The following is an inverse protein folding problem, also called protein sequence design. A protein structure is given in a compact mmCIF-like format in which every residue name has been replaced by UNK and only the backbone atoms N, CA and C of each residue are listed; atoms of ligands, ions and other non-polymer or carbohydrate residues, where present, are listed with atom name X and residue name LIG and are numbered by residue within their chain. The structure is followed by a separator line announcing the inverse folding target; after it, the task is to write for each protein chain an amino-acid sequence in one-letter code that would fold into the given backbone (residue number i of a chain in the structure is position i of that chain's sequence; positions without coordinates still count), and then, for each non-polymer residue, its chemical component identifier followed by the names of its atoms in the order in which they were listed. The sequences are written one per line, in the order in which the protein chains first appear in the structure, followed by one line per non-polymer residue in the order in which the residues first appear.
data_IF_863168506133
#
_entry.id   IF_863168506133
#
_cell.length_a   1.000
_cell.length_b   1.000
_cell.length_c   1.000
_cell.angle_alpha   90.00
_cell.angle_beta   90.00
_cell.angle_gamma   90.00
#
_symmetry.space_group_name_H-M   'P 1'
#
loop_
_entity.id
_entity.type
_entity.pdbx_description
1 polymer ?
#
# COMPACT_ATOMS: atom_id res chain seq x y z
N UNK A 1 2.31 -4.31 -19.61
CA UNK A 1 1.84 -2.87 -20.38
C UNK A 1 1.08 -3.32 -21.38
N UNK A 2 0.15 -3.40 -21.94
CA UNK A 2 -0.39 -3.47 -22.80
C UNK A 2 -1.79 -2.12 -23.50
N UNK A 3 -1.80 -1.09 -24.04
CA UNK A 3 -2.46 -0.76 -24.44
C UNK A 3 -2.10 0.98 -23.19
N UNK A 4 -0.91 1.16 -22.95
CA UNK A 4 -0.54 2.02 -22.09
C UNK A 4 0.26 3.40 -22.97
N UNK A 5 0.26 2.64 -23.68
CA UNK A 5 0.89 4.22 -24.95
C UNK A 5 0.10 4.39 -25.85
N UNK A 6 0.00 5.41 -27.22
CA UNK A 6 -0.78 5.57 -28.07
C UNK A 6 0.85 6.22 -28.67
N UNK A 7 -0.05 5.98 -30.21
CA UNK A 7 1.21 6.54 -30.88
C UNK A 7 1.52 7.91 -31.18
N UNK A 8 0.35 8.96 -31.22
CA UNK A 8 0.11 10.02 -31.84
C UNK A 8 -0.06 10.80 -29.83
N UNK A 9 1.22 11.76 -29.40
CA UNK A 9 1.04 12.35 -28.46
C UNK A 9 -0.40 13.38 -27.93
N UNK A 10 -0.61 13.25 -26.56
CA UNK A 10 -1.01 14.32 -26.03
C UNK A 10 -0.71 15.38 -25.69
N UNK A 11 -0.96 16.61 -26.42
CA UNK A 11 -0.13 17.45 -25.54
C UNK A 11 -0.76 18.98 -24.60
N UNK A 12 -1.96 17.97 -24.33
CA UNK A 12 -3.14 19.02 -23.63
C UNK A 12 -3.06 19.05 -22.16
N UNK A 13 -2.62 20.39 -21.81
CA UNK A 13 -1.97 20.75 -20.71
C UNK A 13 -2.58 20.35 -19.33
N UNK A 14 -1.85 19.80 -17.95
CA UNK A 14 -2.65 19.33 -17.05
C UNK A 14 -3.46 20.05 -16.49
N UNK A 15 -4.41 20.23 -16.17
CA UNK A 15 -5.72 21.35 -14.99
C UNK A 15 -5.38 20.72 -13.89
N UNK A 16 -4.39 21.44 -13.16
CA UNK A 16 -4.45 21.08 -11.59
C UNK A 16 -5.32 20.82 -10.98
N UNK A 17 -5.72 19.96 -9.90
CA UNK A 17 -6.73 20.85 -8.95
C UNK A 17 -6.54 21.17 -8.05
N UNK A 18 -6.85 22.11 -7.34
CA UNK A 18 -6.61 22.49 -5.63
C UNK A 18 -6.34 22.03 -4.26
N UNK A 19 -5.52 22.18 -3.57
CA UNK A 19 -5.83 20.97 -2.45
C UNK A 19 -6.75 21.31 -1.66
N UNK A 20 -8.09 20.30 -1.43
CA UNK A 20 -8.62 20.17 -1.08
C UNK A 20 -8.58 19.82 0.71
N UNK A 21 -7.20 19.85 1.62
CA UNK A 21 -6.91 19.73 2.79
C UNK A 21 -5.49 20.63 2.35
N UNK A 22 -5.19 20.73 3.90
CA UNK A 22 -3.71 21.61 3.90
C UNK A 22 -2.69 20.22 3.97
N UNK A 23 -1.28 21.13 2.91
CA UNK A 23 -0.27 19.60 2.59
C UNK A 23 0.55 20.24 3.80
N UNK A 24 -0.03 21.18 5.12
CA UNK A 24 1.29 21.28 5.90
C UNK A 24 0.78 20.47 7.25
N UNK A 25 -0.53 19.80 7.16
CA UNK A 25 -1.33 18.94 7.89
C UNK A 25 -0.19 18.38 8.74
N UNK A 26 0.13 17.95 9.84
CA UNK A 26 0.33 16.74 10.48
C UNK A 26 -0.49 16.33 11.52
N UNK A 27 0.10 14.91 11.84
CA UNK A 27 -0.50 14.05 12.78
C UNK A 27 -0.16 14.97 14.94
N UNK A 28 -0.97 15.10 15.09
CA UNK A 28 -0.87 15.33 16.93
C UNK A 28 -0.88 14.32 17.87
N UNK A 29 -0.03 14.77 19.44
CA UNK A 29 -0.47 13.81 19.89
C UNK A 29 -1.64 13.18 19.72
N UNK A 30 -2.79 13.87 19.78
CA UNK A 30 -3.94 13.41 20.20
C UNK A 30 -4.49 13.05 18.67
N UNK A 31 -4.01 13.04 17.53
CA UNK A 31 -4.36 11.95 16.33
C UNK A 31 -4.66 10.57 16.89
N UNK A 32 -5.59 9.89 16.22
CA UNK A 32 -5.94 8.63 16.32
C UNK A 32 -4.27 7.60 15.75
N UNK A 33 -4.15 6.65 16.76
CA UNK A 33 -3.12 6.35 16.68
C UNK A 33 -1.63 6.59 17.11
N UNK A 34 -1.64 8.06 17.20
CA UNK A 34 -0.43 8.60 17.92
C UNK A 34 0.54 8.02 18.93
N UNK A 35 0.06 7.25 19.78
CA UNK A 35 0.56 6.35 20.81
C UNK A 35 0.84 4.76 20.05
N UNK A 36 0.75 4.13 19.27
CA UNK A 36 0.64 3.43 18.65
C UNK A 36 1.99 3.99 17.62
N UNK A 37 2.19 4.84 17.29
CA UNK A 37 2.93 5.19 15.96
C UNK A 37 4.41 5.33 16.43
N UNK A 38 4.51 5.98 17.77
CA UNK A 38 5.23 6.35 18.45
C UNK A 38 5.99 4.95 19.24
N UNK A 39 4.90 3.90 19.23
CA UNK A 39 6.09 2.44 19.84
C UNK A 39 6.70 1.72 18.85
N UNK A 40 5.77 1.57 17.34
CA UNK A 40 6.43 0.95 16.26
C UNK A 40 8.11 0.83 16.86
N UNK A 41 8.71 -0.08 16.31
CA UNK A 41 10.07 -0.24 15.68
C UNK A 41 10.25 -0.23 14.31
N UNK A 42 10.93 0.70 13.72
CA UNK A 42 11.41 1.44 12.75
C UNK A 42 13.00 1.24 12.58
N UNK A 43 13.44 0.84 12.96
CA UNK A 43 14.52 0.67 12.94
C UNK A 43 15.67 0.00 11.77
N UNK A 44 14.08 -1.59 11.98
CA UNK A 44 14.51 -2.45 10.64
C UNK A 44 12.99 -2.99 9.62
N UNK A 45 13.67 -3.10 8.91
CA UNK A 45 12.31 -3.79 7.76
C UNK A 45 11.55 -4.73 7.99
N UNK A 46 10.06 -4.38 8.28
CA UNK A 46 9.02 -5.20 8.43
C UNK A 46 9.35 -6.12 10.25
N UNK A 47 9.26 -4.67 10.99
CA UNK A 47 9.74 -5.30 12.26
C UNK A 47 8.64 -4.94 12.91
N UNK A 48 7.65 -4.03 12.34
CA UNK A 48 6.37 -3.50 13.38
C UNK A 48 5.09 -4.50 12.60
N UNK A 49 4.40 -4.70 13.50
CA UNK A 49 2.87 -5.45 13.51
C UNK A 49 2.70 -4.99 12.24
N UNK A 50 2.31 -5.51 11.47
CA UNK A 50 1.46 -5.40 9.88
C UNK A 50 -0.12 -4.82 9.79
N UNK A 51 -0.85 -5.45 10.71
CA UNK A 51 -2.43 -5.45 11.12
C UNK A 51 -2.53 -4.16 11.99
N UNK A 52 -1.59 -3.64 12.99
CA UNK A 52 -1.60 -2.66 13.67
C UNK A 52 -1.42 -1.40 13.02
N UNK A 53 0.02 -1.42 12.28
CA UNK A 53 0.62 -0.48 11.22
C UNK A 53 -0.53 -0.04 9.96
N UNK A 54 -1.01 -1.31 9.28
CA UNK A 54 -2.11 -0.50 8.58
C UNK A 54 -3.16 -0.19 8.76
N UNK A 55 -3.71 -0.83 10.44
CA UNK A 55 -4.76 0.21 11.07
C UNK A 55 -4.77 1.51 11.34
N UNK A 56 -3.67 1.81 12.01
CA UNK A 56 -3.00 3.17 12.22
C UNK A 56 -2.90 4.24 10.58
N UNK A 57 -2.15 3.65 9.22
CA UNK A 57 -2.41 4.37 8.68
C UNK A 57 -3.85 4.74 7.92
N UNK A 58 -5.01 3.79 8.04
CA UNK A 58 -6.11 3.54 7.41
C UNK A 58 -6.78 4.82 8.28
N UNK A 59 -7.11 4.66 9.14
CA UNK A 59 -7.69 5.47 10.47
C UNK A 59 -7.66 6.90 9.97
N UNK A 60 -6.02 7.26 9.94
CA UNK A 60 -4.95 8.52 9.72
C UNK A 60 -6.05 9.21 8.36
N UNK A 61 -5.88 7.99 7.24
CA UNK A 61 -6.28 8.96 6.32
C UNK A 61 -7.95 8.83 5.84
N UNK A 62 -8.58 7.56 6.65
CA UNK A 62 -9.98 7.33 6.16
C UNK A 62 -10.98 8.38 7.47
N UNK A 63 -10.42 8.54 8.09
CA UNK A 63 -10.94 9.19 9.47
C UNK A 63 -10.55 7.86 10.88
N UNK A 64 -11.07 8.28 11.85
CA UNK A 64 -10.60 7.30 13.33
C UNK A 64 -12.02 6.49 13.15
N UNK A 65 -13.14 6.49 12.91
CA UNK A 65 -14.47 6.35 12.88
C UNK A 65 -14.21 5.44 11.34
N UNK A 66 -13.51 5.28 10.45
CA UNK A 66 -13.42 4.27 9.46
C UNK A 66 -12.99 2.64 9.96
N UNK A 67 -13.51 1.67 9.46
CA UNK A 67 -13.51 0.30 9.60
C UNK A 67 -12.26 -0.26 8.42
N UNK A 68 -11.28 -0.68 9.10
CA UNK A 68 -10.46 -1.04 8.19
C UNK A 68 -10.73 -2.72 7.61
N UNK A 69 -10.63 -2.33 6.04
CA UNK A 69 -11.10 -3.42 5.55
C UNK A 69 -10.49 -4.66 5.74
N UNK A 70 -10.72 -6.18 5.85
CA UNK A 70 -10.30 -6.82 6.47
C UNK A 70 -8.85 -7.54 5.58
N UNK A 71 -7.57 -7.92 5.90
CA UNK A 71 -6.12 -7.99 5.56
C UNK A 71 -6.31 -9.18 4.22
N UNK A 72 -6.15 -9.14 2.70
CA UNK A 72 -5.79 -9.44 1.78
C UNK A 72 -4.24 -10.14 1.70
N UNK A 73 -4.44 -11.51 1.87
CA UNK A 73 -2.70 -11.97 1.84
C UNK A 73 -3.20 -12.63 0.86
N UNK A 74 -2.46 -12.48 -0.25
CA UNK A 74 -1.95 -13.21 -2.03
C UNK A 74 -0.98 -14.27 -1.40
N UNK A 75 -1.08 -15.31 -1.87
CA UNK A 75 -0.23 -16.73 -1.75
C UNK A 75 -0.10 -16.53 -3.09
N UNK A 76 1.58 -16.15 -3.28
CA UNK A 76 2.38 -16.45 -4.15
C UNK A 76 2.59 -18.13 -4.46
N UNK A 77 1.70 -18.94 -4.94
CA UNK A 77 2.00 -20.12 -5.62
C UNK A 77 3.17 -20.78 -6.62
N UNK A 78 4.37 -21.04 -5.86
CA UNK A 78 5.36 -21.64 -7.03
C UNK A 78 5.12 -22.88 -7.56
N UNK A 79 4.71 -22.96 -9.25
CA UNK A 79 4.12 -24.46 -9.54
C UNK A 79 5.49 -25.54 -9.08
N UNK A 80 5.32 -26.44 -8.51
CA UNK A 80 6.34 -27.50 -8.68
C UNK A 80 5.97 -28.14 -9.72
N UNK A 81 7.38 -28.15 -11.11
CA UNK A 81 7.05 -28.72 -12.28
C UNK A 81 7.58 -29.91 -12.20
N UNK A 82 7.21 -30.82 -12.45
CA UNK A 82 7.66 -32.49 -12.23
C UNK A 82 8.04 -32.45 -13.55
N UNK A 83 9.75 -32.83 -13.74
CA UNK A 83 10.37 -33.34 -14.85
C UNK A 83 10.05 -34.32 -14.97
N UNK A 84 9.33 -34.36 -16.58
CA UNK A 84 9.16 -35.66 -16.77
C UNK A 84 10.85 -36.37 -17.95
N UNK A 85 10.74 -37.52 -17.08
CA UNK A 85 12.11 -38.11 -17.42
C UNK A 85 11.72 -38.07 -19.07
N UNK A 86 12.91 -38.13 -19.60
CA UNK A 86 13.08 -38.46 -21.10
C UNK A 86 13.12 -39.61 -21.62
N UNK A 87 12.25 -40.29 -22.30
CA UNK A 87 11.87 -40.99 -23.40
C UNK A 87 13.74 -41.98 -23.48
N UNK A 88 13.93 -42.80 -22.52
CA UNK A 88 15.01 -43.48 -23.79
C UNK A 88 14.66 -44.39 -25.21
N UNK A 89 15.35 -44.08 -26.10
CA UNK A 89 15.46 -44.76 -27.44
C UNK A 89 15.52 -46.16 -27.17
#
# INVERSE_FOLDING_TARGET
MFHSFQAEPDLTPFKHVAAKVSLTEKNTEKSWGAKQSLAFDLDKEDAADDLLFNEVIWKSVKGANSPMPPPVRAAFFLPKYTIKPAAKD
#
